data_IF_906670376536
#
_entry.id   IF_906670376536
#
_cell.length_a   1.000
_cell.length_b   1.000
_cell.length_c   1.000
_cell.angle_alpha   90.00
_cell.angle_beta   90.00
_cell.angle_gamma   90.00
#
_symmetry.space_group_name_H-M   'P 1'
#
loop_
_entity.id
_entity.type
_entity.pdbx_description
1 polymer ?
#
# COMPACT_ATOMS: atom_id res chain seq x y z
N UNK A 1 -24.99 26.98 28.84
CA UNK A 1 -26.25 25.60 27.78
C UNK A 1 -25.33 25.50 26.56
N UNK A 2 -24.79 26.48 25.91
CA UNK A 2 -24.38 25.91 24.44
C UNK A 2 -22.98 24.81 24.12
N UNK A 3 -22.43 24.59 25.27
CA UNK A 3 -21.80 23.27 25.37
C UNK A 3 -22.34 22.11 25.68
N UNK A 4 -23.63 21.83 26.14
CA UNK A 4 -24.34 20.99 26.71
C UNK A 4 -25.29 20.58 25.26
N UNK A 5 -25.61 21.70 24.45
CA UNK A 5 -25.70 21.55 23.03
C UNK A 5 -25.44 20.38 21.89
N UNK A 6 -23.40 21.12 22.02
CA UNK A 6 -22.53 20.81 21.37
C UNK A 6 -22.49 18.93 21.77
N UNK A 7 -22.39 18.71 22.93
CA UNK A 7 -22.09 17.13 23.68
C UNK A 7 -23.37 16.37 22.91
N UNK A 8 -24.91 17.06 23.01
CA UNK A 8 -25.94 16.14 22.55
C UNK A 8 -25.86 15.72 21.16
N UNK A 9 -25.42 16.87 20.00
CA UNK A 9 -25.57 16.90 18.94
C UNK A 9 -24.05 15.82 18.60
N UNK A 10 -23.26 15.43 19.53
CA UNK A 10 -22.37 14.52 19.10
C UNK A 10 -23.09 13.24 19.49
N UNK A 11 -23.26 12.95 20.37
CA UNK A 11 -24.31 11.83 20.88
C UNK A 11 -25.22 11.50 19.74
N UNK A 12 -25.68 12.20 19.22
CA UNK A 12 -27.10 12.34 18.61
C UNK A 12 -26.58 11.41 16.85
N UNK A 13 -25.79 11.66 16.36
CA UNK A 13 -24.54 11.61 15.40
C UNK A 13 -24.25 10.17 15.60
N UNK A 14 -24.05 9.61 16.91
CA UNK A 14 -23.59 7.93 17.20
C UNK A 14 -24.82 7.12 17.12
N UNK A 15 -25.93 7.95 17.22
CA UNK A 15 -27.19 6.80 17.22
C UNK A 15 -27.86 6.41 16.13
N UNK A 16 -27.72 7.27 15.10
CA UNK A 16 -28.74 7.46 13.98
C UNK A 16 -28.38 5.99 12.72
N UNK A 17 -27.17 5.43 13.19
CA UNK A 17 -26.01 3.98 12.43
C UNK A 17 -27.04 2.59 12.51
N UNK A 18 -27.60 2.57 13.46
CA UNK A 18 -28.40 1.16 13.66
C UNK A 18 -29.40 0.86 12.87
N UNK A 19 -29.11 0.92 11.32
CA UNK A 19 -29.87 -0.46 10.64
C UNK A 19 -29.08 -0.33 9.43
N UNK A 20 -28.47 -1.43 8.73
CA UNK A 20 -28.04 -2.24 7.47
C UNK A 20 -26.37 -1.90 7.44
N UNK A 21 -26.30 -3.41 7.32
CA UNK A 21 -24.74 -3.85 6.75
C UNK A 21 -24.17 -2.63 5.50
N UNK A 22 -23.45 -1.89 6.40
CA UNK A 22 -22.77 -0.54 5.33
C UNK A 22 -21.69 -0.40 5.93
N UNK A 23 -20.59 -0.75 5.03
CA UNK A 23 -18.69 -0.76 4.90
C UNK A 23 -18.64 0.41 6.28
N UNK A 24 -17.08 -0.02 6.70
CA UNK A 24 -17.03 0.10 7.88
C UNK A 24 -16.43 2.23 7.66
N UNK A 25 -16.60 2.42 6.34
CA UNK A 25 -16.13 4.11 5.93
C UNK A 25 -16.93 5.10 6.88
N UNK A 26 -17.85 5.19 7.18
CA UNK A 26 -19.36 5.39 7.79
C UNK A 26 -18.35 6.06 9.36
N UNK A 27 -18.63 5.02 10.16
CA UNK A 27 -16.75 5.22 11.23
C UNK A 27 -16.06 6.44 11.22
N UNK A 28 -15.08 6.21 10.45
CA UNK A 28 -13.68 6.38 9.78
C UNK A 28 -14.02 8.68 9.70
N UNK A 29 -15.20 8.43 8.91
CA UNK A 29 -15.62 10.35 8.52
C UNK A 29 -15.82 10.69 9.89
N UNK A 30 -16.35 10.46 10.53
CA UNK A 30 -17.00 11.28 12.11
C UNK A 30 -15.54 11.44 12.98
N UNK A 31 -14.56 11.23 12.56
CA UNK A 31 -13.34 11.21 13.32
C UNK A 31 -12.25 12.16 12.84
N UNK A 32 -12.31 12.15 11.67
CA UNK A 32 -11.90 13.24 9.96
C UNK A 32 -12.01 14.51 9.63
N UNK A 33 -12.98 14.81 10.53
CA UNK A 33 -13.89 16.52 10.31
C UNK A 33 -13.12 17.81 11.32
N UNK A 34 -12.32 18.50 10.82
CA UNK A 34 -12.17 20.13 10.91
C UNK A 34 -11.05 20.28 12.27
N UNK A 35 -10.45 21.20 11.74
CA UNK A 35 -9.15 21.37 12.56
C UNK A 35 -10.01 21.82 13.98
N UNK A 36 -9.31 21.40 14.97
CA UNK A 36 -9.79 21.83 16.48
C UNK A 36 -9.41 23.09 16.88
N UNK A 37 -10.39 23.74 17.08
CA UNK A 37 -9.93 25.01 17.87
C UNK A 37 -9.36 24.79 19.12
N UNK A 38 -8.19 25.44 19.61
CA UNK A 38 -7.11 25.17 20.80
C UNK A 38 -8.45 25.41 22.22
N UNK A 39 -9.59 24.60 22.63
CA UNK A 39 -9.77 24.09 23.81
C UNK A 39 -8.91 23.33 24.72
N UNK A 40 -9.88 23.24 25.84
CA UNK A 40 -8.49 22.50 27.00
C UNK A 40 -8.52 20.67 26.22
N UNK A 41 -7.08 20.40 26.12
CA UNK A 41 -6.84 19.33 25.95
C UNK A 41 -7.73 18.26 26.35
N UNK A 42 -8.37 17.64 25.94
CA UNK A 42 -9.22 16.62 26.89
C UNK A 42 -8.07 15.51 26.65
N UNK A 43 -7.08 15.19 27.99
CA UNK A 43 -6.70 13.70 27.84
C UNK A 43 -7.52 12.60 27.33
N UNK A 44 -7.15 11.85 26.22
CA UNK A 44 -7.59 11.20 25.28
C UNK A 44 -7.77 9.76 26.65
N UNK A 45 -8.85 9.01 26.84
CA UNK A 45 -9.07 8.16 27.97
C UNK A 45 -10.27 8.17 27.68
N UNK A 46 -11.18 9.24 27.31
CA UNK A 46 -12.68 8.53 27.46
C UNK A 46 -13.35 8.45 26.06
N UNK A 47 -12.44 9.20 25.26
CA UNK A 47 -12.55 8.67 23.41
C UNK A 47 -12.48 6.66 23.62
N UNK A 48 -11.94 6.32 24.35
CA UNK A 48 -11.45 4.77 24.55
C UNK A 48 -12.53 3.84 25.43
N UNK A 49 -13.74 4.08 25.87
CA UNK A 49 -14.38 3.59 26.66
C UNK A 49 -15.63 4.55 25.99
N UNK A 50 -16.40 3.13 24.89
CA UNK A 50 -17.13 3.14 24.37
C UNK A 50 -18.25 2.99 25.66
N UNK A 51 -19.57 3.82 25.56
CA UNK A 51 -20.36 3.60 26.67
C UNK A 51 -21.30 3.21 25.78
N UNK A 52 -21.60 2.00 26.00
CA UNK A 52 -22.98 1.36 25.70
C UNK A 52 -22.91 -0.11 24.46
N UNK A 53 -22.89 -1.26 25.26
CA UNK A 53 -23.99 -2.30 25.17
C UNK A 53 -23.32 -3.26 23.55
N UNK A 54 -22.49 -2.64 22.84
CA UNK A 54 -22.34 -3.37 22.20
C UNK A 54 -20.65 -4.13 22.36
N UNK A 55 -20.83 -5.75 21.96
CA UNK A 55 -19.08 -6.26 22.53
C UNK A 55 -18.08 -5.87 21.79
N UNK A 56 -17.84 -4.98 20.70
CA UNK A 56 -16.75 -4.50 20.05
C UNK A 56 -16.23 -4.06 21.45
N UNK A 57 -14.34 -4.79 22.06
CA UNK A 57 -14.09 -4.21 22.68
C UNK A 57 -13.16 -3.72 21.93
N UNK A 58 -12.70 -2.60 21.81
CA UNK A 58 -11.71 -1.32 21.68
C UNK A 58 -10.63 -1.56 22.83
N UNK A 59 -9.32 -1.34 22.22
CA UNK A 59 -8.11 -1.43 23.16
C UNK A 59 -7.49 -0.32 22.33
N UNK A 60 -7.50 0.70 23.20
CA UNK A 60 -6.58 2.18 23.13
C UNK A 60 -5.36 1.99 23.83
N UNK A 61 -4.73 2.12 21.98
CA UNK A 61 -3.08 2.29 22.48
C UNK A 61 -2.92 3.25 22.29
N UNK A 62 -3.35 4.78 23.26
CA UNK A 62 -3.27 6.02 23.29
C UNK A 62 -1.84 6.93 23.91
N UNK A 63 -1.46 6.14 24.60
CA UNK A 63 0.08 6.67 24.51
C UNK A 63 1.34 6.20 24.30
N UNK A 64 2.67 6.93 23.78
CA UNK A 64 3.38 6.61 23.24
C UNK A 64 4.33 5.04 23.84
N UNK A 65 4.02 4.36 22.68
CA UNK A 65 4.27 3.27 22.93
C UNK A 65 3.47 2.12 23.73
N UNK A 66 2.51 3.05 24.10
CA UNK A 66 1.42 1.82 25.14
C UNK A 66 1.42 0.11 24.62
N UNK A 67 1.44 0.11 23.24
CA UNK A 67 1.16 -1.36 22.62
C UNK A 67 2.80 -1.75 21.91
N UNK A 68 3.43 -1.09 22.15
CA UNK A 68 4.79 -1.10 20.98
C UNK A 68 5.59 -2.88 21.61
N UNK A 69 5.82 -3.53 20.33
CA UNK A 69 6.33 -4.60 20.67
C UNK A 69 5.35 -5.79 21.23
N UNK A 70 4.33 -5.57 21.33
CA UNK A 70 3.34 -6.75 22.27
C UNK A 70 2.49 -7.39 20.77
N UNK A 71 2.35 -8.87 21.36
CA UNK A 71 1.55 -9.59 20.52
C UNK A 71 0.14 -9.31 20.69
N UNK A 72 -0.72 -8.57 19.99
CA UNK A 72 -2.07 -8.39 20.24
C UNK A 72 -2.76 -9.63 18.70
N UNK A 73 -3.88 -10.36 20.05
CA UNK A 73 -5.15 -10.88 19.52
C UNK A 73 -6.11 -10.64 20.00
N UNK A 74 -7.11 -11.75 19.06
CA UNK A 74 -8.38 -11.72 19.26
C UNK A 74 -9.61 -10.59 18.70
N UNK A 75 -10.86 -10.71 18.18
CA UNK A 75 -11.62 -10.01 17.10
C UNK A 75 -11.56 -8.75 18.08
N UNK A 76 -10.55 -7.86 17.68
CA UNK A 76 -10.77 -6.37 18.47
C UNK A 76 -10.40 -5.35 17.50
N UNK A 77 -10.89 -4.01 17.80
CA UNK A 77 -10.14 -2.85 16.77
C UNK A 77 -9.01 -2.54 17.89
N UNK A 78 -8.16 -2.08 17.37
CA UNK A 78 -7.25 -1.51 18.12
C UNK A 78 -6.63 -0.28 17.97
N UNK A 79 -6.82 1.10 18.58
CA UNK A 79 -6.76 2.45 17.80
C UNK A 79 -5.29 2.83 18.39
N UNK A 80 -4.53 3.07 17.65
CA UNK A 80 -3.23 3.63 17.68
C UNK A 80 -3.37 5.03 17.35
N UNK A 81 -3.45 5.97 18.47
CA UNK A 81 -4.13 6.73 18.45
C UNK A 81 -2.83 8.20 19.09
N UNK A 82 -1.50 7.34 19.23
CA UNK A 82 -0.26 8.29 19.86
C UNK A 82 0.88 7.89 18.67
N UNK A 83 2.06 8.53 17.73
CA UNK A 83 2.76 8.40 17.45
C UNK A 83 3.55 7.44 18.22
N UNK A 84 4.37 6.46 17.22
CA UNK A 84 4.66 4.71 18.03
C UNK A 84 3.77 4.05 19.16
N UNK A 85 2.41 4.45 18.98
CA UNK A 85 1.92 3.72 20.31
C UNK A 85 1.80 2.49 19.81
N UNK A 86 1.88 1.79 18.56
CA UNK A 86 1.71 0.33 18.14
C UNK A 86 3.21 -0.11 17.11
N UNK A 87 4.20 0.54 17.70
CA UNK A 87 5.54 0.39 16.76
C UNK A 87 6.15 -1.05 16.59
N UNK A 88 6.39 -1.66 16.01
CA UNK A 88 6.81 -3.33 16.10
C UNK A 88 5.86 -4.45 16.73
N UNK A 89 4.23 -3.63 17.11
CA UNK A 89 3.39 -4.79 17.58
C UNK A 89 3.01 -6.01 16.81
N UNK A 90 2.58 -6.74 16.35
CA UNK A 90 2.10 -7.70 15.96
C UNK A 90 0.73 -7.93 16.40
N UNK A 91 -0.06 -8.20 15.16
CA UNK A 91 -1.63 -8.09 15.06
C UNK A 91 -1.56 -9.48 14.91
N UNK A 92 -2.50 -10.51 15.29
CA UNK A 92 -2.65 -11.62 14.51
C UNK A 92 -4.27 -12.22 14.81
N UNK A 93 -4.75 -12.05 13.74
CA UNK A 93 -6.25 -13.31 13.69
C UNK A 93 -6.87 -12.66 12.58
N UNK A 94 -8.29 -12.52 12.16
CA UNK A 94 -9.05 -12.45 10.68
C UNK A 94 -9.78 -11.36 11.13
N UNK A 95 -9.99 -11.05 12.60
CA UNK A 95 -10.84 -10.24 13.27
C UNK A 95 -10.35 -8.84 13.82
N UNK A 96 -8.88 -9.42 13.72
CA UNK A 96 -8.22 -7.97 14.31
C UNK A 96 -7.81 -7.12 12.92
N UNK A 97 -8.04 -5.59 13.71
CA UNK A 97 -8.58 -4.43 13.01
C UNK A 97 -7.60 -3.52 13.63
N UNK A 98 -6.58 -2.72 13.26
CA UNK A 98 -5.87 -1.71 13.41
C UNK A 98 -6.00 -0.29 12.48
N UNK A 99 -6.35 0.73 13.80
CA UNK A 99 -6.56 1.74 13.17
C UNK A 99 -5.29 2.94 13.37
N UNK A 100 -4.34 3.22 12.60
CA UNK A 100 -2.91 3.76 13.01
C UNK A 100 -3.33 5.33 12.79
N UNK A 101 -3.73 6.02 13.78
CA UNK A 101 -4.83 7.04 13.63
C UNK A 101 -3.62 8.67 12.80
N UNK A 102 -2.17 8.56 13.97
CA UNK A 102 -1.10 9.38 13.51
C UNK A 102 0.13 8.98 12.52
N UNK A 103 0.97 9.78 12.82
CA UNK A 103 2.08 9.29 11.88
C UNK A 103 2.96 8.56 13.31
N UNK A 104 3.07 7.21 12.33
CA UNK A 104 4.39 6.47 13.03
C UNK A 104 3.56 5.74 13.75
N UNK A 105 2.51 5.72 14.08
CA UNK A 105 1.42 5.17 14.46
C UNK A 105 1.80 3.39 14.90
N UNK A 106 1.81 3.18 13.81
CA UNK A 106 2.27 1.42 13.54
C UNK A 106 3.50 1.35 12.64
N UNK A 107 4.45 2.02 12.93
CA UNK A 107 5.99 2.01 12.25
C UNK A 107 6.15 0.42 12.45
N UNK A 108 6.65 -0.28 11.54
CA UNK A 108 7.15 -1.91 11.63
C UNK A 108 6.09 -2.54 11.97
N UNK A 109 4.55 -2.50 12.01
CA UNK A 109 4.30 -3.58 12.98
C UNK A 109 3.68 -4.66 11.80
N UNK A 110 3.31 -5.71 12.23
CA UNK A 110 3.02 -7.17 11.95
C UNK A 110 1.73 -6.98 11.63
N UNK A 111 1.38 -7.66 10.75
CA UNK A 111 -0.61 -7.75 10.58
C UNK A 111 -0.64 -9.32 10.04
N UNK A 112 -1.23 -10.26 10.48
CA UNK A 112 -0.96 -12.00 10.33
C UNK A 112 -1.91 -12.73 10.64
N UNK A 113 -1.95 -13.63 9.88
CA UNK A 113 -3.16 -14.31 9.73
C UNK A 113 -4.66 -13.55 9.32
N UNK A 114 -4.49 -12.49 8.48
CA UNK A 114 -5.64 -11.81 7.89
C UNK A 114 -6.68 -10.53 8.72
N UNK A 115 -5.44 -10.35 10.15
CA UNK A 115 -5.22 -8.98 10.43
C UNK A 115 -5.12 -8.27 9.27
N UNK A 116 -5.81 -6.97 9.57
CA UNK A 116 -5.87 -5.80 8.81
C UNK A 116 -5.83 -3.84 9.21
N UNK A 117 -5.05 -3.26 8.76
CA UNK A 117 -5.11 -2.19 9.38
C UNK A 117 -5.81 -0.94 8.23
N UNK A 118 -6.45 -0.08 9.09
CA UNK A 118 -6.91 0.95 8.68
C UNK A 118 -5.71 1.98 9.12
N UNK A 119 -4.50 2.22 7.80
CA UNK A 119 -4.25 3.61 8.28
C UNK A 119 -4.42 5.08 8.03
N UNK A 120 -4.01 6.13 8.53
CA UNK A 120 -4.92 7.47 8.44
C UNK A 120 -3.98 8.51 8.45
N UNK A 121 -2.79 8.07 8.51
CA UNK A 121 -1.73 9.40 8.89
C UNK A 121 -0.59 9.27 7.49
N UNK A 122 0.23 10.53 7.37
CA UNK A 122 1.57 9.85 6.42
C UNK A 122 2.03 9.46 7.65
N UNK A 123 2.99 8.02 6.93
CA UNK A 123 3.82 7.29 7.29
C UNK A 123 3.19 6.50 8.75
N UNK A 124 1.80 6.13 9.11
CA UNK A 124 1.10 5.73 9.79
C UNK A 124 1.49 4.33 9.90
N UNK A 125 1.70 3.48 8.58
CA UNK A 125 2.04 2.26 8.36
C UNK A 125 3.18 1.79 7.86
N UNK A 126 4.52 3.07 7.79
CA UNK A 126 6.05 2.83 7.30
C UNK A 126 6.65 1.49 8.00
N UNK A 127 7.06 0.68 7.01
CA UNK A 127 8.00 -0.44 7.16
C UNK A 127 7.16 -1.54 8.09
N UNK A 128 5.59 -1.30 8.03
CA UNK A 128 4.59 -2.87 8.68
C UNK A 128 4.76 -3.85 7.50
N UNK A 129 4.52 -4.95 7.68
CA UNK A 129 4.52 -6.18 7.19
C UNK A 129 2.96 -6.83 7.15
N UNK A 130 2.33 -6.92 5.96
CA UNK A 130 1.03 -7.74 6.01
C UNK A 130 1.13 -8.91 5.44
N UNK A 131 0.67 -9.88 6.35
CA UNK A 131 0.81 -11.89 5.81
C UNK A 131 -0.48 -12.35 5.70
N UNK A 132 -0.49 -12.94 4.94
CA UNK A 132 -1.94 -13.14 4.24
C UNK A 132 -2.50 -12.68 3.43
N UNK A 133 -3.91 -12.92 3.23
CA UNK A 133 -4.86 -11.80 1.83
C UNK A 133 -5.10 -10.78 3.08
N UNK A 134 -6.05 -9.93 1.41
CA UNK A 134 -6.30 -8.38 2.31
C UNK A 134 -6.12 -7.68 1.03
N UNK A 135 -6.82 -6.05 1.82
CA UNK A 135 -7.25 -5.24 0.76
C UNK A 135 -6.21 -4.05 1.20
N UNK A 136 -5.58 -3.43 1.14
CA UNK A 136 -4.76 -1.94 1.48
C UNK A 136 -4.93 -0.75 0.42
N UNK A 137 -5.70 0.30 1.20
CA UNK A 137 -5.94 1.65 0.21
C UNK A 137 -4.70 2.44 1.02
N UNK A 138 -3.95 2.84 0.03
CA UNK A 138 -2.86 3.86 0.62
C UNK A 138 -3.03 5.01 -0.68
N UNK A 139 -3.92 5.64 0.89
CA UNK A 139 -4.17 7.26 -0.11
C UNK A 139 -3.81 8.70 0.68
N UNK A 140 -2.71 8.13 1.05
CA UNK A 140 -2.20 9.30 1.52
C UNK A 140 -0.31 8.97 1.16
N UNK A 141 0.38 10.81 0.95
CA UNK A 141 2.05 10.57 1.09
C UNK A 141 2.42 9.78 1.76
N UNK A 142 3.56 8.72 1.62
CA UNK A 142 4.34 7.89 2.57
C UNK A 142 3.54 6.92 3.55
N UNK A 143 1.76 7.11 3.02
CA UNK A 143 1.31 6.00 3.51
C UNK A 143 1.36 4.39 4.04
N UNK A 144 1.72 3.75 2.93
CA UNK A 144 2.39 2.24 3.10
C UNK A 144 3.78 2.29 2.46
N UNK A 145 5.07 3.38 3.00
CA UNK A 145 6.22 3.42 2.49
C UNK A 145 7.01 2.52 2.96
N UNK A 146 7.67 2.05 2.06
CA UNK A 146 7.87 0.48 3.17
C UNK A 146 7.93 -0.77 2.91
N UNK A 147 6.28 -0.75 3.03
CA UNK A 147 5.68 -1.64 3.84
C UNK A 147 5.91 -3.00 2.97
N UNK A 148 5.37 -4.11 3.22
CA UNK A 148 5.67 -5.24 3.02
C UNK A 148 4.24 -6.07 2.97
N UNK A 149 4.20 -6.64 1.65
CA UNK A 149 3.04 -7.23 1.46
C UNK A 149 3.48 -9.24 1.26
N UNK A 150 2.71 -9.67 2.25
CA UNK A 150 2.78 -11.27 1.75
C UNK A 150 1.97 -12.17 0.94
N UNK A 151 1.43 -12.97 0.40
CA UNK A 151 0.22 -13.99 0.35
C UNK A 151 -0.93 -13.30 -0.02
N UNK A 152 -0.96 -12.70 -0.97
CA UNK A 152 -2.41 -12.24 -1.65
C UNK A 152 -2.82 -10.99 -1.17
N UNK A 153 -2.06 -9.90 -1.35
CA UNK A 153 -2.93 -8.54 -1.06
C UNK A 153 -2.71 -8.10 -2.22
N UNK A 154 -4.63 -7.22 -2.10
CA UNK A 154 -4.63 -5.94 -3.29
C UNK A 154 -4.19 -4.80 -2.54
N UNK A 155 -3.61 -4.27 -3.12
CA UNK A 155 -2.86 -2.75 -2.60
C UNK A 155 -3.30 -1.64 -3.78
N UNK A 156 -4.11 -0.36 -3.47
CA UNK A 156 -4.52 0.40 -4.15
C UNK A 156 -3.65 1.64 -3.99
N UNK A 157 -2.75 2.09 -4.53
CA UNK A 157 -2.03 3.62 -4.50
C UNK A 157 -2.91 4.90 -5.04
N UNK A 158 -3.41 5.08 -4.54
CA UNK A 158 -4.27 6.15 -5.32
C UNK A 158 -3.55 7.87 -5.12
N UNK A 159 -2.54 7.99 -4.03
CA UNK A 159 -1.93 9.64 -4.03
C UNK A 159 -0.56 9.63 -4.49
N UNK A 160 0.09 10.61 -4.67
CA UNK A 160 1.99 10.31 -4.76
C UNK A 160 2.36 10.19 -3.79
N UNK A 161 3.57 9.48 -4.13
CA UNK A 161 4.15 8.35 -3.15
C UNK A 161 3.58 7.43 -2.22
N UNK A 162 2.42 7.51 -2.10
CA UNK A 162 1.59 6.74 -1.71
C UNK A 162 2.15 5.33 -1.14
N UNK A 163 2.70 4.52 -2.56
CA UNK A 163 3.83 3.07 -2.65
C UNK A 163 4.86 3.20 -2.83
N UNK A 164 5.61 3.98 -2.26
CA UNK A 164 7.01 4.62 -2.43
C UNK A 164 7.83 3.38 -1.25
N UNK A 165 8.47 2.97 -2.03
CA UNK A 165 9.87 1.33 -1.65
C UNK A 165 8.71 0.45 -1.13
N UNK A 166 7.58 -0.17 -1.64
CA UNK A 166 6.88 -1.28 -1.22
C UNK A 166 7.44 -2.38 -1.81
N UNK A 167 7.44 -3.55 -0.77
CA UNK A 167 8.07 -4.93 -1.03
C UNK A 167 6.58 -5.96 -1.44
N UNK A 168 6.24 -6.50 -2.89
CA UNK A 168 4.97 -7.38 -2.79
C UNK A 168 5.58 -8.75 -3.17
N UNK A 169 4.63 -9.45 -2.55
CA UNK A 169 5.31 -11.01 -2.09
C UNK A 169 3.96 -12.04 -2.99
N UNK A 170 4.43 -13.08 -3.19
CA UNK A 170 3.54 -13.70 -4.10
C UNK A 170 1.58 -13.79 -3.76
N UNK A 171 1.58 -13.76 -5.38
CA UNK A 171 0.04 -13.56 -5.22
C UNK A 171 -0.14 -12.05 -4.71
N UNK A 172 0.01 -11.18 -4.26
CA UNK A 172 -0.12 -10.00 -4.28
C UNK A 172 -0.11 -9.31 -5.53
N UNK A 173 -1.06 -8.24 -5.60
CA UNK A 173 -1.07 -7.06 -6.67
C UNK A 173 -0.74 -5.78 -6.28
N UNK A 174 -0.29 -4.81 -6.85
CA UNK A 174 -0.24 -3.61 -6.57
C UNK A 174 -0.95 -2.74 -7.63
N UNK A 175 -1.70 -1.72 -7.39
CA UNK A 175 -2.71 -0.65 -8.40
C UNK A 175 -2.37 0.84 -8.07
N UNK A 176 -0.88 1.41 -9.30
CA UNK A 176 -0.48 2.25 -8.53
C UNK A 176 -1.47 3.25 -9.75
N UNK A 177 -2.18 4.32 -9.45
CA UNK A 177 -3.46 5.15 -9.67
C UNK A 177 -3.04 6.62 -10.62
N UNK A 178 -2.34 7.42 -10.05
CA UNK A 178 -2.06 8.47 -9.97
C UNK A 178 -0.37 8.80 -10.45
N UNK A 179 -0.35 9.92 -11.15
CA UNK A 179 1.32 10.07 -11.19
C UNK A 179 2.11 9.95 -10.52
N UNK A 180 3.37 9.14 -10.01
CA UNK A 180 4.17 9.12 -8.97
C UNK A 180 3.42 8.69 -8.12
N UNK A 181 2.52 7.53 -8.13
CA UNK A 181 2.07 7.10 -6.81
C UNK A 181 2.57 5.75 -6.46
N UNK A 182 3.58 5.57 -7.45
CA UNK A 182 4.75 3.96 -6.64
C UNK A 182 6.23 4.68 -7.27
N UNK A 183 6.85 5.54 -7.12
CA UNK A 183 7.65 6.06 -7.50
C UNK A 183 9.25 5.75 -6.74
N UNK A 184 10.03 5.38 -7.42
CA UNK A 184 12.16 5.05 -6.65
C UNK A 184 12.20 3.78 -7.32
N UNK A 185 12.01 2.64 -5.83
CA UNK A 185 12.24 1.23 -6.52
C UNK A 185 10.39 0.63 -5.32
N UNK A 186 10.69 -0.67 -6.35
CA UNK A 186 9.66 -1.99 -5.73
C UNK A 186 10.05 -3.08 -5.89
N UNK A 187 10.46 -3.58 -4.81
CA UNK A 187 10.80 -4.87 -5.00
C UNK A 187 10.15 -6.21 -4.51
N UNK A 188 9.97 -6.96 -5.54
CA UNK A 188 8.93 -7.92 -5.77
C UNK A 188 9.72 -9.38 -5.82
N UNK A 189 8.98 -10.10 -5.01
CA UNK A 189 9.23 -11.39 -5.20
C UNK A 189 7.99 -12.19 -5.20
N UNK A 190 7.85 -13.10 -5.94
CA UNK A 190 6.98 -14.34 -6.08
C UNK A 190 6.57 -13.93 -7.72
N UNK A 191 5.93 -15.30 -8.28
CA UNK A 191 5.83 -15.52 -10.09
C UNK A 191 4.47 -14.70 -9.94
N UNK A 192 3.74 -14.58 -9.45
CA UNK A 192 1.76 -14.74 -9.35
C UNK A 192 1.97 -13.00 -8.99
N UNK A 193 3.37 -12.21 -8.90
CA UNK A 193 2.62 -11.00 -8.32
C UNK A 193 2.61 -10.23 -9.72
N UNK A 194 1.60 -8.96 -9.18
CA UNK A 194 1.17 -8.17 -10.17
C UNK A 194 1.55 -6.49 -10.06
N UNK A 195 1.64 -6.17 -10.66
CA UNK A 195 2.39 -4.26 -10.55
C UNK A 195 1.48 -3.70 -11.76
N UNK A 196 -0.03 -3.09 -11.45
CA UNK A 196 -0.28 -2.39 -12.34
C UNK A 196 -0.26 -0.64 -12.68
N UNK A 197 0.55 -0.28 -13.56
CA UNK A 197 0.52 0.73 -13.64
C UNK A 197 -0.50 1.65 -14.64
N UNK A 198 -1.75 2.10 -13.91
CA UNK A 198 -2.48 2.79 -14.56
C UNK A 198 -2.65 4.10 -14.90
N UNK A 199 -2.14 4.64 -13.94
CA UNK A 199 -2.10 6.28 -13.97
C UNK A 199 -0.98 6.94 -14.87
N UNK A 200 -1.65 7.84 -15.52
CA UNK A 200 -0.61 8.59 -16.52
C UNK A 200 0.70 9.10 -14.99
N UNK A 201 1.79 8.37 -15.82
CA UNK A 201 3.18 9.16 -14.84
C UNK A 201 3.30 7.90 -13.66
N UNK A 202 2.62 6.94 -13.57
CA UNK A 202 2.36 6.53 -12.40
C UNK A 202 3.56 6.03 -11.09
N UNK A 203 4.37 5.38 -12.32
CA UNK A 203 5.96 4.41 -11.78
C UNK A 203 6.47 4.93 -12.38
N UNK A 204 6.33 6.46 -12.69
CA UNK A 204 7.79 7.01 -14.05
C UNK A 204 8.85 6.78 -12.89
N UNK A 205 10.22 6.87 -13.38
CA UNK A 205 11.57 6.27 -12.47
C UNK A 205 11.56 5.63 -11.86
N UNK A 206 10.69 4.53 -11.93
CA UNK A 206 10.51 3.20 -11.00
C UNK A 206 11.36 1.72 -11.25
N UNK A 207 12.29 1.60 -10.46
CA UNK A 207 12.90 0.67 -10.53
C UNK A 207 12.17 -0.53 -9.83
N UNK A 208 11.69 -1.44 -10.58
CA UNK A 208 11.05 -2.60 -10.32
C UNK A 208 12.39 -4.13 -10.54
N UNK A 209 12.46 -4.80 -9.46
CA UNK A 209 13.79 -5.46 -9.28
C UNK A 209 12.51 -6.73 -8.40
N UNK A 210 12.20 -7.80 -9.39
CA UNK A 210 11.90 -8.91 -9.67
C UNK A 210 12.74 -10.11 -9.32
N UNK A 211 12.99 -10.71 -8.24
CA UNK A 211 13.90 -11.64 -7.97
C UNK A 211 13.50 -13.19 -8.62
N UNK A 212 11.99 -13.32 -8.45
CA UNK A 212 11.22 -14.51 -8.54
C UNK A 212 10.23 -14.29 -10.10
N UNK A 213 10.37 -13.83 -10.38
CA UNK A 213 9.42 -12.77 -11.49
C UNK A 213 8.18 -11.79 -10.56
N UNK A 214 7.72 -11.33 -12.16
CA UNK A 214 6.93 -10.48 -11.82
C UNK A 214 6.13 -10.44 -13.28
N UNK A 215 4.73 -9.58 -12.68
CA UNK A 215 3.90 -9.16 -13.55
C UNK A 215 3.61 -8.00 -13.84
N UNK A 216 4.16 -7.09 -14.71
CA UNK A 216 4.40 -5.51 -14.68
C UNK A 216 3.53 -5.04 -16.07
N UNK A 217 2.39 -4.67 -15.77
CA UNK A 217 1.47 -3.45 -16.77
C UNK A 217 1.68 -2.46 -16.76
N UNK A 218 2.46 -1.56 -17.60
CA UNK A 218 2.34 -0.15 -18.11
C UNK A 218 1.53 0.12 -18.93
N UNK A 219 0.38 0.95 -18.59
CA UNK A 219 -0.99 1.08 -19.17
C UNK A 219 -1.26 2.49 -19.05
N UNK A 220 -0.66 3.23 -18.32
CA UNK A 220 -1.12 4.60 -18.17
C UNK A 220 -0.54 5.05 -19.13
N UNK A 221 -0.41 6.28 -20.03
CA UNK A 221 0.66 7.96 -20.52
C UNK A 221 2.35 7.53 -19.95
N UNK A 222 3.23 7.87 -20.21
CA UNK A 222 4.36 7.40 -19.37
C UNK A 222 4.30 6.25 -18.36
N UNK A 223 3.62 5.72 -18.02
CA UNK A 223 3.71 4.85 -16.73
C UNK A 223 5.00 4.62 -16.27
N UNK A 224 5.63 4.01 -17.07
CA UNK A 224 6.65 3.48 -16.30
C UNK A 224 8.33 3.67 -17.27
N UNK A 225 7.72 5.11 -17.81
CA UNK A 225 9.07 6.27 -18.21
C UNK A 225 10.13 6.02 -18.03
N UNK A 226 11.44 5.81 -18.15
CA UNK A 226 12.50 6.04 -17.63
C UNK A 226 13.11 5.24 -16.25
N UNK A 227 11.85 4.22 -16.23
CA UNK A 227 12.30 3.43 -14.92
C UNK A 227 13.07 2.10 -15.35
N UNK A 228 13.78 1.49 -14.73
CA UNK A 228 14.51 -0.38 -15.07
C UNK A 228 13.38 -1.70 -14.19
N UNK A 229 13.59 -2.48 -15.53
CA UNK A 229 12.31 -3.55 -14.61
C UNK A 229 13.67 -5.02 -15.21
N UNK A 230 13.92 -5.85 -14.55
CA UNK A 230 14.86 -6.83 -14.10
C UNK A 230 14.46 -7.69 -12.72
N UNK A 231 15.65 -8.38 -12.79
CA UNK A 231 16.18 -9.51 -11.85
C UNK A 231 17.53 -8.81 -11.28
N UNK A 232 17.74 -7.88 -10.74
CA UNK A 232 19.45 -7.16 -9.89
C UNK A 232 19.43 -7.94 -8.77
N UNK A 233 19.97 -9.30 -8.35
CA UNK A 233 20.98 -9.69 -7.23
C UNK A 233 21.25 -10.96 -7.68
N UNK A 234 22.80 -10.30 -7.58
CA UNK A 234 23.80 -11.37 -7.92
C UNK A 234 24.18 -12.42 -6.63
N UNK A 235 23.52 -11.93 -5.35
CA UNK A 235 23.42 -12.82 -4.47
C UNK A 235 22.66 -14.31 -4.45
N UNK A 236 21.19 -13.93 -5.14
CA UNK A 236 20.08 -14.28 -5.31
C UNK A 236 19.31 -14.91 -6.55
N UNK A 237 20.41 -16.17 -7.16
CA UNK A 237 20.57 -16.51 -8.59
C UNK A 237 18.86 -15.91 -8.72
N UNK A 238 18.64 -15.24 -10.19
CA UNK A 238 17.85 -14.50 -10.94
C UNK A 238 16.51 -16.30 -10.96
N UNK A 239 15.60 -16.42 -10.85
CA UNK A 239 14.49 -17.54 -10.83
C UNK A 239 14.78 -18.14 -12.18
N UNK A 240 14.66 -19.14 -12.36
CA UNK A 240 14.40 -19.41 -14.19
C UNK A 240 12.35 -18.90 -14.17
N UNK A 241 11.89 -18.26 -13.50
CA UNK A 241 10.80 -17.61 -13.82
C UNK A 241 10.70 -16.32 -14.25
N UNK A 242 9.91 -16.29 -14.89
CA UNK A 242 9.96 -15.02 -16.12
C UNK A 242 9.06 -13.64 -15.25
N UNK A 243 10.03 -12.94 -15.84
CA UNK A 243 9.37 -11.37 -15.74
C UNK A 243 8.86 -10.96 -16.80
N UNK A 244 7.43 -10.68 -16.74
CA UNK A 244 7.01 -9.89 -17.83
C UNK A 244 6.30 -9.04 -17.44
N UNK A 245 6.64 -8.04 -18.51
CA UNK A 245 6.09 -6.61 -18.81
C UNK A 245 5.53 -6.23 -19.85
N UNK A 246 4.22 -5.76 -19.58
CA UNK A 246 3.27 -5.69 -20.43
C UNK A 246 3.26 -3.97 -21.02
N UNK A 247 3.98 -3.79 -22.20
CA UNK A 247 3.73 -2.09 -22.38
C UNK A 247 2.46 -1.57 -23.83
N UNK A 248 1.54 -0.91 -23.24
CA UNK A 248 -0.09 -0.63 -23.62
C UNK A 248 0.12 0.90 -23.51
N UNK A 249 0.51 1.64 -22.74
CA UNK A 249 0.27 3.37 -22.76
C UNK A 249 1.22 4.02 -24.14
N UNK A 250 0.78 4.79 -24.01
CA UNK A 250 1.35 5.79 -24.97
C UNK A 250 2.77 5.91 -24.54
N UNK A 251 3.77 6.17 -25.13
CA UNK A 251 5.39 6.29 -24.16
C UNK A 251 5.52 5.45 -23.10
N UNK A 252 4.90 4.09 -22.86
CA UNK A 252 4.63 3.65 -21.50
C UNK A 252 6.07 3.32 -20.63
N UNK A 253 6.80 2.47 -22.00
CA UNK A 253 7.85 2.11 -21.21
C UNK A 253 8.90 2.95 -22.66
N UNK A 254 8.51 4.06 -22.81
CA UNK A 254 9.55 5.29 -23.23
C UNK A 254 11.41 5.03 -22.20
N UNK A 255 12.01 4.70 -22.59
CA UNK A 255 13.78 4.93 -21.98
C UNK A 255 13.38 3.80 -20.67
N UNK A 256 12.94 2.34 -20.72
CA UNK A 256 13.12 1.57 -19.90
C UNK A 256 14.23 0.59 -20.00
N UNK A 257 15.26 0.39 -19.22
CA UNK A 257 16.16 -0.50 -18.86
C UNK A 257 15.65 -1.88 -18.24
N UNK A 258 15.19 -2.82 -19.62
CA UNK A 258 15.33 -3.96 -18.95
C UNK A 258 16.25 -5.00 -19.30
N UNK A 259 16.82 -6.00 -18.49
CA UNK A 259 17.51 -6.45 -17.67
C UNK A 259 17.58 -7.71 -17.18
N UNK A 260 18.43 -8.98 -17.58
CA UNK A 260 18.47 -10.26 -16.81
C UNK A 260 17.41 -11.52 -18.36
N UNK A 261 18.09 -12.67 -18.07
CA UNK A 261 17.39 -13.85 -19.10
C UNK A 261 16.06 -13.84 -19.30
N UNK A 262 15.55 -13.56 -17.97
CA UNK A 262 14.55 -13.92 -17.65
C UNK A 262 13.01 -13.12 -18.22
N UNK A 263 13.40 -11.83 -18.58
CA UNK A 263 12.56 -10.30 -18.35
C UNK A 263 12.44 -10.30 -19.99
N UNK A 264 11.40 -10.27 -19.78
CA UNK A 264 10.45 -10.14 -21.70
C UNK A 264 9.48 -9.15 -21.67
N UNK A 265 10.19 -8.19 -22.38
CA UNK A 265 8.74 -7.03 -22.79
C UNK A 265 7.78 -7.18 -23.99
N UNK A 266 6.91 -7.06 -23.91
CA UNK A 266 5.77 -7.18 -24.68
C UNK A 266 4.82 -5.55 -25.01
N UNK A 267 5.79 -5.35 -26.45
CA UNK A 267 5.48 -3.61 -27.03
C UNK A 267 4.29 -4.12 -27.60
N UNK A 268 2.79 -3.44 -27.03
CA UNK A 268 2.25 -3.73 -27.98
C UNK A 268 1.82 -2.57 -29.42
N UNK A 269 2.16 -1.16 -29.52
CA UNK A 269 1.89 -0.14 -30.69
C UNK A 269 3.27 0.22 -30.45
N UNK A 270 3.42 0.65 -31.72
CA UNK A 270 4.67 1.47 -32.57
C UNK A 270 4.84 2.90 -31.18
N UNK A 271 5.85 3.21 -30.44
CA UNK A 271 6.44 4.29 -30.27
C UNK A 271 6.43 3.81 -28.45
N UNK A 272 5.69 2.43 -28.20
CA UNK A 272 5.57 2.34 -26.91
C UNK A 272 6.58 2.36 -25.72
N UNK A 273 7.46 1.70 -26.40
CA UNK A 273 8.66 1.12 -25.78
C UNK A 273 10.24 1.74 -26.42
N UNK A 274 9.67 3.25 -26.80
CA UNK A 274 10.87 4.19 -27.73
C UNK A 274 11.97 4.66 -26.49
N UNK A 275 13.02 3.99 -26.88
CA UNK A 275 14.61 4.45 -26.20
C UNK A 275 14.94 3.03 -25.30
N UNK A 276 13.71 2.10 -25.06
CA UNK A 276 14.43 0.98 -24.51
C UNK A 276 15.36 0.25 -24.47
N UNK A 277 16.16 -0.08 -23.27
CA UNK A 277 17.11 -0.85 -23.46
C UNK A 277 16.61 -2.17 -23.32
N UNK A 278 18.10 -3.14 -23.47
CA UNK A 278 17.44 -4.70 -23.39
C UNK A 278 18.92 -5.60 -23.12
N UNK A 279 18.89 -5.45 -22.05
CA UNK A 279 20.90 -6.05 -21.80
C UNK A 279 20.66 -7.57 -21.03
N UNK A 280 21.27 -8.01 -20.84
CA UNK A 280 22.14 -9.54 -20.29
C UNK A 280 20.77 -10.32 -20.52
N UNK A 281 20.70 -10.50 -21.58
CA UNK A 281 19.67 -11.54 -22.48
C UNK A 281 18.16 -11.30 -21.66
N UNK A 282 17.61 -10.19 -21.92
CA UNK A 282 16.62 -9.89 -21.87
C UNK A 282 15.94 -9.50 -23.17
N UNK A 283 15.05 -9.81 -23.33
CA UNK A 283 14.05 -9.52 -24.91
C UNK A 283 12.70 -8.86 -25.17
N UNK A 284 12.18 -8.14 -26.49
CA UNK A 284 11.04 -7.99 -26.42
C UNK A 284 10.52 -8.75 -27.52
N UNK A 285 9.17 -8.35 -27.69
CA UNK A 285 7.98 -9.23 -28.55
C UNK A 285 6.81 -7.56 -28.99
N UNK A 286 6.59 -7.58 -30.08
CA UNK A 286 5.44 -6.88 -30.25
C UNK A 286 6.05 -5.96 -31.60
N UNK A 287 4.75 -5.15 -31.60
CA UNK A 287 5.15 -4.06 -32.82
C UNK A 287 6.18 -2.81 -32.80
N UNK A 288 5.84 -2.51 -31.09
CA UNK A 288 6.44 -1.59 -30.54
C UNK A 288 8.14 -1.73 -29.97
N UNK A 289 8.71 -3.04 -30.76
CA UNK A 289 10.19 -3.06 -30.01
C UNK A 289 11.18 -2.13 -30.74
N UNK A 290 11.95 -1.60 -29.97
CA UNK A 290 12.71 -0.46 -31.22
C UNK A 290 13.96 -1.53 -32.18
N UNK A 291 14.44 -1.12 -32.75
CA UNK A 291 15.46 -1.70 -33.73
C UNK A 291 16.38 -2.08 -33.22
N UNK A 292 17.36 -3.54 -33.26
CA UNK A 292 18.11 -3.80 -32.59
C UNK A 292 17.94 -4.60 -31.01
N UNK A 293 16.60 -4.69 -30.78
CA UNK A 293 16.29 -4.96 -29.73
C UNK A 293 16.27 -7.29 -29.97
N UNK A 294 17.03 -7.78 -29.22
CA UNK A 294 16.65 -9.10 -28.97
C UNK A 294 15.16 -9.53 -29.31
N UNK A 295 14.66 -10.23 -30.22
CA UNK A 295 13.25 -10.86 -30.12
C UNK A 295 13.29 -12.14 -29.31
N UNK A 296 12.20 -11.51 -28.32
CA UNK A 296 11.59 -12.75 -28.26
C UNK A 296 10.52 -13.45 -29.48
#
# INVERSE_FOLDING_TARGET
>A
MAKLLVFIAWIAACASQEAGDTEPDHFYRALAAGPVKKGPVVTTQAACLGSGTSKALVNCCSAKRSCASKGLTGGRLYTCAAANSCKATTFTGETVKAYCAVKDACKSAVFNLGASAKCAAEKSCYFASFIGKGKMACNVAGHCEGATFYNGWDITCTTRRACQNVNIGPGSSAICSVAAACPVEMYIWGSTSLIKCSGNRSCKGTDFTANQGANIACIGKESCKNGSVGCAFVQFSCSKVPTNTVCAGANSCDGVKFYGKHTTATCKKAGVCNGATFVDGACCKGKGCPKGAKKC
#
